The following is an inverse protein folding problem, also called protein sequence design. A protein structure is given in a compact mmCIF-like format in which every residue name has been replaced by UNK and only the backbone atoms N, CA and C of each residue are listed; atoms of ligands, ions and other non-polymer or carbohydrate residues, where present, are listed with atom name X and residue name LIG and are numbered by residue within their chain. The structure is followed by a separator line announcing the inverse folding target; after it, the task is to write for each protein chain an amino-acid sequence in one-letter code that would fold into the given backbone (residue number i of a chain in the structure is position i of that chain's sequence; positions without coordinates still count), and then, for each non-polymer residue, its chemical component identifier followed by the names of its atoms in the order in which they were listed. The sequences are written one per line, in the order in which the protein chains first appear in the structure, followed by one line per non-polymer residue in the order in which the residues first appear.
data_IF_964026959606
#
_entry.id   IF_964026959606
#
_cell.length_a   1.000
_cell.length_b   1.000
_cell.length_c   1.000
_cell.angle_alpha   90.00
_cell.angle_beta   90.00
_cell.angle_gamma   90.00
#
_symmetry.space_group_name_H-M   'P 1'
#
loop_
_entity.id
_entity.type
_entity.pdbx_description
1 polymer ?
#
# COMPACT_ATOMS: atom_id res chain seq x y z
N UNK A 1 3.24 14.46 -24.62
CA UNK A 1 3.30 15.36 -25.21
C UNK A 1 4.25 15.30 -26.50
N UNK A 2 4.06 15.70 -27.35
CA UNK A 2 4.99 15.61 -28.40
C UNK A 2 6.28 16.94 -28.41
N UNK A 3 7.52 16.94 -28.43
CA UNK A 3 8.49 17.66 -28.79
C UNK A 3 8.01 19.02 -29.62
N UNK A 4 7.49 18.70 -30.54
CA UNK A 4 6.90 19.99 -31.33
C UNK A 4 5.90 21.62 -30.21
N UNK A 5 5.26 20.41 -29.72
CA UNK A 5 4.34 21.01 -28.86
C UNK A 5 5.01 22.19 -28.04
N UNK A 6 5.88 21.27 -27.38
CA UNK A 6 6.68 21.87 -26.11
C UNK A 6 7.14 23.24 -26.75
N UNK A 7 8.07 22.96 -28.03
CA UNK A 7 8.76 24.27 -28.43
C UNK A 7 7.68 25.40 -28.79
N UNK A 8 6.48 24.96 -29.32
CA UNK A 8 5.52 25.89 -29.80
C UNK A 8 5.38 26.44 -28.58
N UNK A 9 4.59 26.03 -27.33
CA UNK A 9 4.09 26.46 -26.19
C UNK A 9 5.25 28.03 -25.76
N UNK A 10 6.33 27.36 -26.02
CA UNK A 10 7.96 28.01 -24.81
C UNK A 10 8.09 29.40 -25.65
N UNK A 11 7.93 29.31 -27.09
CA UNK A 11 7.50 30.50 -28.37
C UNK A 11 6.38 31.07 -27.74
N UNK A 12 5.37 30.56 -27.58
CA UNK A 12 3.65 30.99 -27.44
C UNK A 12 4.02 31.96 -26.10
N UNK A 13 4.79 31.31 -25.24
CA UNK A 13 4.97 32.14 -23.87
C UNK A 13 5.60 33.12 -23.35
N UNK A 14 6.68 33.19 -24.62
CA UNK A 14 7.61 33.97 -24.43
C UNK A 14 7.87 34.69 -26.04
N UNK A 15 7.05 35.38 -26.74
CA UNK A 15 6.89 36.02 -27.81
C UNK A 15 8.26 36.74 -27.97
N UNK A 16 9.00 36.02 -29.23
CA UNK A 16 10.40 36.97 -29.54
C UNK A 16 11.83 36.34 -28.82
N UNK A 17 11.32 35.21 -28.56
CA UNK A 17 12.48 34.46 -27.76
C UNK A 17 13.26 34.27 -28.88
N UNK A 18 14.95 34.28 -28.96
CA UNK A 18 16.01 33.97 -29.34
C UNK A 18 16.42 32.39 -29.52
N UNK A 19 16.76 31.89 -30.09
CA UNK A 19 17.57 30.68 -30.24
C UNK A 19 18.43 29.71 -29.48
N UNK A 20 19.12 30.84 -28.73
CA UNK A 20 20.05 30.59 -27.75
C UNK A 20 19.31 30.48 -26.65
N UNK A 21 18.26 30.98 -26.16
CA UNK A 21 17.54 31.13 -25.12
C UNK A 21 16.13 30.25 -25.07
N UNK A 22 15.84 29.58 -26.24
CA UNK A 22 15.32 28.55 -26.49
C UNK A 22 15.50 27.43 -26.36
N UNK A 23 16.67 27.26 -26.71
CA UNK A 23 18.10 26.00 -26.44
C UNK A 23 18.39 25.55 -24.95
N UNK A 24 18.93 26.75 -24.48
CA UNK A 24 18.93 26.70 -23.13
C UNK A 24 17.29 25.97 -22.51
N UNK A 25 16.35 26.51 -22.31
CA UNK A 25 15.28 25.64 -21.59
C UNK A 25 14.97 24.86 -21.96
N UNK A 26 14.74 24.41 -23.19
CA UNK A 26 14.72 22.58 -23.71
C UNK A 26 15.87 21.84 -23.73
N UNK A 27 17.52 21.87 -23.35
CA UNK A 27 18.49 21.18 -23.55
C UNK A 27 17.93 20.31 -22.12
N UNK A 28 17.28 20.93 -20.89
CA UNK A 28 17.33 20.64 -19.86
C UNK A 28 16.47 19.22 -19.83
N UNK A 29 15.95 18.66 -21.40
CA UNK A 29 15.34 17.50 -21.15
C UNK A 29 16.44 16.72 -22.22
N UNK A 30 16.94 16.68 -22.40
CA UNK A 30 18.05 15.62 -23.13
C UNK A 30 19.66 15.72 -22.27
N UNK A 31 20.28 14.29 -22.38
CA UNK A 31 21.31 13.88 -21.70
C UNK A 31 22.53 14.39 -21.87
N UNK A 32 22.32 14.98 -23.47
CA UNK A 32 23.52 15.66 -24.70
C UNK A 32 22.83 17.05 -25.16
N UNK A 33 23.83 17.89 -24.86
CA UNK A 33 23.53 19.10 -25.69
C UNK A 33 23.29 19.41 -27.29
N UNK A 34 23.90 18.25 -27.56
CA UNK A 34 24.18 18.22 -29.28
C UNK A 34 23.23 17.62 -30.20
N UNK A 35 22.53 16.81 -29.41
CA UNK A 35 21.78 16.04 -29.57
C UNK A 35 20.13 16.92 -29.64
N UNK A 36 20.08 18.00 -28.96
CA UNK A 36 19.11 19.12 -27.91
C UNK A 36 19.17 20.12 -28.88
N UNK A 37 20.51 20.32 -29.75
CA UNK A 37 20.80 21.28 -30.70
C UNK A 37 20.42 21.45 -32.16
N UNK A 38 20.29 19.31 -32.06
CA UNK A 38 20.28 19.05 -33.54
C UNK A 38 18.61 18.83 -33.49
N UNK A 39 17.87 18.51 -32.74
CA UNK A 39 16.30 18.30 -32.30
C UNK A 39 15.44 19.46 -32.60
N UNK A 40 16.12 20.35 -31.95
CA UNK A 40 15.62 21.81 -32.01
C UNK A 40 15.73 22.34 -33.52
N UNK A 41 16.95 22.50 -33.94
CA UNK A 41 17.09 22.64 -35.40
C UNK A 41 16.18 22.40 -36.17
N UNK A 42 15.53 20.86 -36.51
CA UNK A 42 15.47 20.28 -36.92
C UNK A 42 13.42 20.42 -36.87
N UNK A 43 13.21 20.99 -35.64
CA UNK A 43 11.47 21.54 -35.18
C UNK A 43 11.47 23.07 -35.75
N UNK A 44 12.80 23.41 -35.63
CA UNK A 44 11.89 24.80 -36.10
C UNK A 44 12.15 24.96 -37.45
N UNK A 45 13.04 24.66 -38.19
CA UNK A 45 13.15 24.49 -39.68
C UNK A 45 11.56 23.66 -40.15
N UNK A 46 11.36 22.78 -39.73
CA UNK A 46 9.83 22.49 -39.73
C UNK A 46 8.96 23.25 -39.74
N UNK A 47 8.79 23.96 -38.22
CA UNK A 47 7.64 24.63 -37.75
C UNK A 47 7.67 26.23 -38.74
N UNK A 48 8.64 26.51 -38.97
CA UNK A 48 8.59 27.62 -40.15
C UNK A 48 8.13 27.09 -41.56
N UNK A 49 8.56 25.71 -41.89
CA UNK A 49 8.07 25.54 -43.24
C UNK A 49 6.62 25.07 -43.16
N UNK A 50 5.88 24.89 -41.89
CA UNK A 50 5.34 24.65 -42.20
C UNK A 50 4.02 26.25 -41.63
N UNK A 51 4.77 26.90 -41.81
CA UNK A 51 3.73 28.71 -40.88
C UNK A 51 3.39 28.26 -39.48
N UNK A 52 3.69 27.90 -38.71
CA UNK A 52 3.60 27.43 -37.14
C UNK A 52 4.38 28.91 -36.61
N UNK A 53 5.54 29.40 -37.02
CA UNK A 53 6.01 30.04 -36.42
C UNK A 53 6.66 31.16 -37.47
N UNK A 54 7.02 32.52 -37.13
CA UNK A 54 7.29 33.70 -37.83
C UNK A 54 9.00 33.31 -37.50
N UNK A 55 10.08 34.07 -38.28
CA UNK A 55 11.60 34.49 -37.99
C UNK A 55 11.39 35.96 -38.10
N UNK A 56 12.02 36.72 -37.15
CA UNK A 56 12.28 38.11 -37.61
C UNK A 56 13.88 38.33 -37.00
N UNK A 57 14.74 38.24 -38.14
CA UNK A 57 15.86 38.34 -37.38
C UNK A 57 16.07 36.88 -36.30
N UNK A 58 16.89 36.52 -35.31
CA UNK A 58 17.41 36.26 -34.42
C UNK A 58 15.77 35.25 -33.94
N UNK A 59 14.58 36.47 -33.31
CA UNK A 59 13.83 36.05 -32.72
C UNK A 59 12.24 35.46 -33.20
N UNK A 60 11.70 34.18 -32.44
CA UNK A 60 11.28 33.91 -32.99
C UNK A 60 9.59 33.93 -32.56
N UNK A 61 8.39 33.99 -33.11
CA UNK A 61 6.69 34.25 -32.93
C UNK A 61 6.08 33.17 -33.39
N UNK A 62 5.29 33.03 -32.40
CA UNK A 62 4.06 31.82 -33.04
C UNK A 62 2.94 32.90 -34.14
N UNK A 63 3.07 32.38 -35.57
CA UNK A 63 1.68 32.76 -36.37
C UNK A 63 0.18 32.54 -35.49
N UNK A 64 -0.60 33.21 -36.31
CA UNK A 64 -2.07 32.26 -36.03
C UNK A 64 -2.08 30.95 -36.53
N UNK A 65 -1.50 30.70 -37.54
CA UNK A 65 -1.49 29.10 -38.09
C UNK A 65 -1.11 28.16 -36.55
N UNK A 66 0.00 28.60 -36.33
CA UNK A 66 1.00 27.85 -34.86
C UNK A 66 -0.08 28.10 -33.81
N UNK A 67 -0.62 29.19 -33.59
CA UNK A 67 -1.64 29.22 -32.07
C UNK A 67 -2.97 28.23 -32.21
N UNK A 68 -3.36 28.50 -33.98
CA UNK A 68 -4.86 27.50 -33.79
C UNK A 68 -4.13 25.82 -33.64
N UNK A 69 -3.16 25.69 -34.20
CA UNK A 69 -2.62 24.20 -34.07
C UNK A 69 -2.21 23.76 -32.67
N UNK A 70 -1.32 24.52 -31.80
CA UNK A 70 -1.35 24.27 -30.08
C UNK A 70 -3.08 23.94 -29.54
N UNK A 71 -3.93 24.77 -29.98
CA UNK A 71 -5.22 24.97 -29.26
C UNK A 71 -5.95 23.37 -29.97
N UNK A 72 -5.78 23.40 -31.10
CA UNK A 72 -6.49 21.94 -31.79
C UNK A 72 -5.97 20.87 -30.77
N UNK A 73 -4.32 20.77 -31.05
CA UNK A 73 -4.20 19.79 -29.95
C UNK A 73 -4.44 19.52 -28.70
N UNK A 74 -4.05 20.65 -27.63
CA UNK A 74 -4.54 20.88 -26.58
C UNK A 74 -5.96 20.67 -25.89
N UNK A 75 -6.48 22.08 -26.50
CA UNK A 75 -7.67 21.93 -26.16
C UNK A 75 -8.77 21.07 -26.14
N UNK A 76 -8.65 20.40 -27.10
CA UNK A 76 -9.66 19.08 -27.58
C UNK A 76 -9.61 17.70 -26.39
N UNK A 77 -8.63 17.33 -26.39
CA UNK A 77 -7.86 16.24 -25.32
C UNK A 77 -8.50 16.56 -23.81
N UNK A 78 -8.93 17.62 -23.44
CA UNK A 78 -9.46 17.68 -22.26
C UNK A 78 -10.87 17.70 -22.24
N UNK A 79 -11.64 18.12 -23.25
CA UNK A 79 -12.96 18.07 -23.04
C UNK A 79 -13.31 16.65 -24.16
N UNK A 80 -12.67 16.56 -24.65
CA UNK A 80 -12.81 15.04 -24.76
C UNK A 80 -13.15 13.87 -24.19
N UNK A 81 -12.05 14.12 -22.95
CA UNK A 81 -11.94 12.89 -22.15
C UNK A 81 -13.23 13.41 -21.04
N UNK A 82 -13.42 14.41 -21.03
CA UNK A 82 -14.37 14.59 -20.22
C UNK A 82 -15.61 14.21 -20.39
N UNK A 83 -15.96 14.87 -21.58
CA UNK A 83 -17.17 13.93 -22.51
C UNK A 83 -17.00 12.71 -22.80
N UNK A 84 -16.06 11.88 -22.75
CA UNK A 84 -15.98 10.47 -22.77
C UNK A 84 -16.30 9.87 -21.30
N UNK A 85 -15.79 10.52 -20.39
CA UNK A 85 -16.00 10.22 -18.55
C UNK A 85 -17.95 10.37 -18.50
N UNK A 86 -18.12 11.32 -18.85
CA UNK A 86 -19.51 11.42 -18.40
C UNK A 86 -20.42 11.03 -19.17
N UNK A 87 -20.09 10.10 -19.80
CA UNK A 87 -20.95 9.39 -21.21
C UNK A 87 -20.91 7.74 -20.14
N UNK A 88 -19.81 7.56 -19.87
CA UNK A 88 -20.11 6.40 -18.58
C UNK A 88 -21.38 6.09 -18.22
N UNK A 89 -21.61 4.61 -17.91
CA UNK A 89 -22.97 4.09 -17.33
C UNK A 89 -22.37 4.63 -16.15
N UNK A 90 -21.29 4.84 -15.14
CA UNK A 90 -20.48 5.02 -14.08
C UNK A 90 -19.06 5.72 -14.16
N UNK A 91 -19.16 6.92 -14.59
CA UNK A 91 -18.37 8.58 -14.28
C UNK A 91 -17.19 8.00 -13.39
N UNK A 92 -16.30 7.36 -13.11
CA UNK A 92 -15.47 7.77 -12.40
C UNK A 92 -15.31 9.56 -11.78
N UNK A 93 -15.55 9.41 -9.92
CA UNK A 93 -16.15 10.71 -9.80
C UNK A 93 -14.59 11.47 -9.82
N UNK A 94 -13.45 10.73 -9.48
CA UNK A 94 -12.31 11.36 -9.48
C UNK A 94 -11.57 12.16 -10.53
N UNK A 95 -11.84 11.09 -11.48
CA UNK A 95 -11.28 11.75 -12.78
C UNK A 95 -12.29 12.94 -13.41
N UNK A 96 -13.84 12.75 -13.20
CA UNK A 96 -14.64 13.91 -13.97
C UNK A 96 -13.98 15.41 -13.19
N UNK A 97 -13.95 15.06 -11.64
CA UNK A 97 -13.54 16.54 -10.94
C UNK A 97 -12.26 16.65 -10.78
N UNK A 98 -11.11 15.62 -11.61
CA UNK A 98 -10.33 16.42 -11.97
C UNK A 98 -10.30 17.27 -13.27
N UNK A 99 -10.64 16.59 -13.99
CA UNK A 99 -11.14 17.33 -15.38
C UNK A 99 -11.69 18.68 -15.52
N UNK A 100 -12.89 18.72 -13.88
CA UNK A 100 -13.67 20.07 -14.22
C UNK A 100 -12.92 20.94 -13.86
N UNK A 101 -11.70 20.85 -12.51
CA UNK A 101 -11.16 21.77 -11.82
C UNK A 101 -9.88 22.13 -13.32
N UNK A 102 -9.39 21.04 -13.92
CA UNK A 102 -8.52 21.51 -14.59
C UNK A 102 -8.85 22.61 -16.14
N UNK A 103 -9.92 22.21 -16.05
CA UNK A 103 -10.86 23.04 -17.51
C UNK A 103 -11.23 24.49 -16.60
N UNK A 104 -11.80 24.27 -15.18
CA UNK A 104 -12.13 25.81 -14.59
C UNK A 104 -10.31 26.80 -14.38
N UNK A 105 -9.55 26.12 -14.09
CA UNK A 105 -8.39 26.78 -14.09
C UNK A 105 -7.41 26.80 -15.18
N UNK A 106 -7.99 26.93 -16.40
CA UNK A 106 -7.76 27.18 -17.53
C UNK A 106 -8.31 28.18 -17.83
N UNK A 107 -9.84 27.85 -17.52
CA UNK A 107 -10.70 29.21 -18.77
C UNK A 107 -10.38 30.47 -17.51
N UNK A 108 -9.97 30.27 -16.80
CA UNK A 108 -9.72 31.67 -15.86
C UNK A 108 -8.28 32.14 -16.50
N UNK A 109 -7.27 31.17 -17.18
CA UNK A 109 -5.97 32.08 -17.68
C UNK A 109 -6.06 32.04 -19.34
N UNK A 110 -7.38 31.46 -20.49
CA UNK A 110 -7.27 31.73 -21.58
C UNK A 110 -8.87 31.00 -21.73
N UNK A 111 -9.03 32.47 -22.38
CA UNK A 111 -10.85 32.79 -22.89
C UNK A 111 -11.55 31.93 -23.93
N UNK A 112 -10.25 31.63 -24.24
CA UNK A 112 -10.68 30.71 -25.82
C UNK A 112 -11.05 29.20 -25.20
N UNK A 113 -10.61 28.75 -23.94
CA UNK A 113 -10.65 27.62 -23.90
C UNK A 113 -11.80 27.46 -22.91
N UNK A 114 -12.69 28.33 -22.73
CA UNK A 114 -14.30 28.73 -22.57
C UNK A 114 -14.84 28.43 -23.33
N UNK A 115 -15.12 29.46 -24.14
CA UNK A 115 -15.82 29.11 -25.09
C UNK A 115 -15.54 28.03 -26.18
N UNK A 116 -14.57 27.42 -26.94
CA UNK A 116 -14.42 26.21 -26.98
C UNK A 116 -15.39 24.91 -26.27
N UNK A 117 -14.98 25.04 -24.34
CA UNK A 117 -15.75 24.09 -23.81
C UNK A 117 -17.38 24.00 -24.38
N UNK A 118 -17.71 25.52 -24.25
CA UNK A 118 -18.93 26.13 -24.67
C UNK A 118 -19.76 25.23 -25.70
N UNK A 119 -18.90 24.83 -26.63
CA UNK A 119 -19.33 24.53 -28.27
C UNK A 119 -19.40 22.73 -28.53
N UNK A 120 -18.20 22.47 -27.55
CA UNK A 120 -17.85 21.18 -27.64
C UNK A 120 -18.12 20.29 -26.45
N UNK A 121 -18.69 20.73 -25.60
CA UNK A 121 -19.14 19.63 -24.18
C UNK A 121 -20.59 19.41 -24.57
N UNK A 122 -20.23 17.87 -24.18
CA UNK A 122 -21.70 17.35 -24.86
C UNK A 122 -22.60 16.75 -23.87
N UNK A 123 -21.77 17.49 -22.67
CA UNK A 123 -22.82 17.49 -21.00
C UNK A 123 -23.07 18.52 -20.62
N UNK A 124 -24.04 18.46 -20.10
CA UNK A 124 -24.63 19.82 -19.24
C UNK A 124 -24.25 20.24 -18.15
N UNK A 125 -24.69 21.15 -17.48
CA UNK A 125 -24.29 21.65 -15.79
C UNK A 125 -25.69 20.82 -14.60
N UNK A 126 -27.30 20.50 -15.45
CA UNK A 126 -28.08 19.50 -15.03
C UNK A 126 -27.32 18.43 -15.12
N UNK A 127 -26.92 17.85 -16.21
CA UNK A 127 -26.00 16.60 -15.97
C UNK A 127 -25.06 15.93 -14.76
N UNK A 128 -24.22 17.72 -14.31
CA UNK A 128 -23.34 17.66 -13.22
C UNK A 128 -24.14 17.24 -12.25
N UNK A 129 -25.29 18.38 -12.10
CA UNK A 129 -26.13 17.95 -10.97
C UNK A 129 -27.13 16.40 -10.89
N UNK A 130 -27.53 16.08 -11.87
CA UNK A 130 -27.42 14.95 -11.68
C UNK A 130 -26.80 13.56 -11.06
N UNK A 131 -25.48 13.85 -11.80
CA UNK A 131 -24.24 13.04 -11.68
C UNK A 131 -23.63 13.38 -10.21
N UNK A 132 -23.69 14.60 -9.26
CA UNK A 132 -23.96 15.03 -7.96
C UNK A 132 -24.68 13.98 -7.44
N UNK A 133 -26.32 14.02 -7.73
CA UNK A 133 -27.37 13.23 -6.69
C UNK A 133 -27.07 11.62 -6.54
N UNK A 134 -26.49 11.14 -7.78
CA UNK A 134 -26.19 9.68 -8.20
C UNK A 134 -25.05 9.68 -6.61
N UNK A 135 -23.88 10.25 -7.10
CA UNK A 135 -22.66 10.26 -5.97
C UNK A 135 -23.41 9.92 -4.52
N UNK A 136 -23.97 11.05 -3.98
CA UNK A 136 -25.00 11.46 -2.93
C UNK A 136 -25.80 9.79 -2.29
N UNK A 137 -26.24 9.48 -3.21
CA UNK A 137 -27.24 8.32 -3.47
C UNK A 137 -26.13 6.88 -3.38
N UNK A 138 -24.96 6.65 -3.58
CA UNK A 138 -24.45 5.82 -4.01
C UNK A 138 -23.52 5.72 -2.21
N UNK A 139 -23.30 7.18 -1.83
CA UNK A 139 -22.58 7.53 -0.69
C UNK A 139 -23.31 6.90 0.76
N UNK A 140 -24.78 7.24 0.24
CA UNK A 140 -25.41 6.69 1.41
C UNK A 140 -25.55 5.16 1.47
N UNK A 141 -26.22 4.42 0.08
CA UNK A 141 -26.08 3.06 0.08
C UNK A 141 -24.89 2.12 0.67
N UNK A 142 -23.39 2.85 0.15
CA UNK A 142 -22.39 2.05 0.58
C UNK A 142 -22.48 2.17 2.36
N UNK A 143 -22.64 3.55 3.18
CA UNK A 143 -22.88 3.74 4.18
C UNK A 143 -23.70 2.27 5.08
N UNK A 144 -24.86 2.04 4.51
CA UNK A 144 -25.68 1.24 5.31
C UNK A 144 -25.34 -0.21 4.73
N UNK A 145 -24.49 -0.41 3.57
CA UNK A 145 -24.06 -1.77 3.67
C UNK A 145 -22.88 -1.93 4.19
N UNK A 146 -22.09 -0.76 4.87
CA UNK A 146 -20.81 -1.20 6.04
C UNK A 146 -21.55 -1.37 7.19
N UNK A 147 -22.64 -0.51 7.46
CA UNK A 147 -23.78 -1.21 8.53
C UNK A 147 -24.00 -2.60 8.68
N UNK A 148 -24.27 -3.06 7.37
CA UNK A 148 -24.98 -4.26 7.47
C UNK A 148 -24.13 -5.56 7.57
N UNK A 149 -22.69 -5.20 6.73
CA UNK A 149 -21.59 -5.91 7.03
C UNK A 149 -21.19 -5.60 8.48
N UNK A 150 -21.17 -4.96 9.25
CA UNK A 150 -20.34 -4.49 10.78
C UNK A 150 -21.63 -5.39 11.65
N UNK A 151 -22.95 -5.56 11.38
CA UNK A 151 -23.78 -6.19 12.13
C UNK A 151 -23.74 -7.63 11.84
N UNK A 152 -23.53 -8.56 10.53
CA UNK A 152 -23.11 -8.97 10.14
C UNK A 152 -21.34 -10.26 10.92
N UNK A 153 -20.79 -9.27 10.76
CA UNK A 153 -19.53 -9.38 11.79
C UNK A 153 -19.93 -9.53 13.16
N UNK A 154 -20.15 -9.19 13.81
CA UNK A 154 -20.22 -9.16 15.03
C UNK A 154 -21.40 -10.69 15.47
N UNK A 155 -22.60 -10.88 14.55
CA UNK A 155 -23.09 -12.14 14.60
C UNK A 155 -22.61 -13.09 14.13
N UNK A 156 -21.29 -13.18 13.57
CA UNK A 156 -20.45 -14.08 12.95
C UNK A 156 -19.12 -14.57 14.07
N UNK A 157 -19.05 -13.20 14.60
CA UNK A 157 -18.17 -13.41 16.41
C UNK A 157 -19.31 -14.28 17.50
N UNK A 158 -20.71 -14.09 17.19
CA UNK A 158 -21.74 -14.87 18.62
C UNK A 158 -21.68 -16.08 18.16
N UNK A 159 -21.65 -16.33 17.55
CA UNK A 159 -21.33 -18.10 16.66
C UNK A 159 -20.37 -18.60 16.25
N UNK A 160 -19.60 -17.62 16.96
CA UNK A 160 -17.87 -18.39 17.27
C UNK A 160 -17.45 -18.73 15.63
N UNK A 161 -17.88 -18.22 14.54
CA UNK A 161 -17.49 -18.59 13.16
C UNK A 161 -15.81 -18.59 13.16
N UNK A 162 -14.97 -19.19 12.35
CA UNK A 162 -13.75 -19.04 12.18
C UNK A 162 -12.91 -17.58 11.63
N UNK A 163 -11.89 -17.42 12.30
CA UNK A 163 -11.41 -16.23 12.18
C UNK A 163 -9.94 -16.76 12.08
N UNK A 164 -9.25 -15.79 11.58
CA UNK A 164 -7.76 -16.03 11.17
C UNK A 164 -6.50 -14.38 11.76
N UNK A 165 -5.36 -14.54 12.74
CA UNK A 165 -4.71 -13.79 12.64
C UNK A 165 -3.46 -13.73 12.50
N UNK A 166 -2.63 -12.79 11.75
CA UNK A 166 -1.17 -12.73 11.68
C UNK A 166 -0.62 -12.72 12.47
N UNK A 167 0.85 -12.92 13.16
CA UNK A 167 1.85 -12.84 14.20
C UNK A 167 3.00 -12.81 13.66
N UNK A 168 4.37 -12.17 14.27
CA UNK A 168 5.67 -12.40 14.00
C UNK A 168 6.04 -13.59 14.90
N UNK A 169 6.67 -14.24 13.98
CA UNK A 169 7.17 -15.57 14.81
C UNK A 169 8.53 -15.52 15.56
N UNK A 170 8.56 -14.88 16.67
CA UNK A 170 9.86 -14.61 17.71
C UNK A 170 9.38 -15.61 18.76
N UNK A 171 10.25 -14.83 20.00
CA UNK A 171 10.05 -15.77 21.22
C UNK A 171 9.15 -15.22 21.47
N UNK A 172 8.52 -13.82 21.91
CA UNK A 172 7.20 -13.93 22.51
C UNK A 172 5.74 -14.68 21.59
N UNK A 173 5.81 -14.90 20.58
CA UNK A 173 4.59 -15.66 20.10
C UNK A 173 4.95 -16.49 20.62
N UNK A 174 6.58 -17.80 20.59
CA UNK A 174 6.76 -18.96 20.98
C UNK A 174 6.11 -18.98 22.73
N UNK A 175 6.72 -18.24 23.86
CA UNK A 175 6.14 -18.11 24.79
C UNK A 175 4.28 -18.10 25.14
N UNK A 176 3.86 -17.08 24.62
CA UNK A 176 2.43 -17.45 24.34
C UNK A 176 1.71 -18.61 23.72
N UNK A 177 2.37 -18.94 22.82
CA UNK A 177 1.79 -20.74 22.41
C UNK A 177 2.49 -22.04 23.68
N UNK A 178 3.70 -21.80 24.11
CA UNK A 178 4.19 -22.52 25.54
C UNK A 178 2.77 -22.35 26.33
N UNK A 179 2.53 -21.18 26.89
CA UNK A 179 1.64 -21.02 27.87
C UNK A 179 0.60 -21.46 27.41
N UNK A 180 -0.33 -20.73 26.42
CA UNK A 180 -1.25 -21.55 25.80
C UNK A 180 -2.04 -22.91 25.37
N UNK A 181 -0.75 -23.90 25.14
CA UNK A 181 -0.62 -25.09 25.16
C UNK A 181 -0.51 -25.94 26.60
N UNK A 182 -0.16 -25.50 27.56
CA UNK A 182 -0.03 -25.93 29.03
C UNK A 182 0.36 -27.54 28.94
N UNK A 183 0.23 -28.24 29.39
CA UNK A 183 0.10 -29.65 28.78
C UNK A 183 -0.18 -30.40 27.34
N UNK A 184 -0.79 -29.77 26.68
CA UNK A 184 -1.36 -30.46 25.69
C UNK A 184 -0.79 -30.61 24.85
N UNK A 185 -0.67 -31.80 23.69
CA UNK A 185 -0.13 -32.19 22.50
C UNK A 185 0.13 -31.30 21.39
N UNK A 186 1.25 -30.83 21.17
CA UNK A 186 1.65 -29.75 19.96
C UNK A 186 2.39 -30.90 18.87
N UNK A 187 1.33 -30.20 17.60
CA UNK A 187 1.72 -31.13 16.30
C UNK A 187 1.99 -30.32 15.82
N UNK A 188 3.40 -30.56 15.31
CA UNK A 188 4.01 -29.84 14.06
C UNK A 188 4.09 -30.48 12.97
N UNK A 189 3.96 -29.71 11.32
CA UNK A 189 3.70 -30.66 10.36
C UNK A 189 4.95 -29.51 9.09
N UNK A 190 5.65 -30.27 8.65
CA UNK A 190 6.78 -29.87 7.95
C UNK A 190 7.39 -30.67 6.61
N UNK A 191 7.85 -30.29 5.79
CA UNK A 191 8.40 -31.08 4.73
C UNK A 191 10.06 -31.06 4.21
N UNK A 192 10.29 -29.97 5.46
CA UNK A 192 11.83 -30.00 5.72
C UNK A 192 12.28 -30.64 6.34
N UNK A 193 12.95 -31.69 5.11
CA UNK A 193 14.25 -32.61 5.54
C UNK A 193 15.05 -32.31 6.39
N UNK A 194 15.89 -31.39 6.08
CA UNK A 194 16.97 -30.52 6.82
C UNK A 194 16.44 -30.50 8.30
N UNK A 195 15.47 -29.42 8.58
CA UNK A 195 14.29 -30.02 9.80
C UNK A 195 14.46 -30.91 10.61
N UNK A 196 13.75 -32.04 9.89
CA UNK A 196 13.46 -33.09 10.05
C UNK A 196 14.85 -34.12 11.16
N UNK A 197 15.52 -33.88 10.21
CA UNK A 197 17.34 -34.61 10.91
C UNK A 197 17.34 -34.30 12.07
N UNK A 198 17.15 -32.62 12.74
CA UNK A 198 17.98 -31.72 14.15
C UNK A 198 16.91 -32.72 14.89
N UNK A 199 15.64 -32.93 15.10
CA UNK A 199 14.89 -32.94 15.98
C UNK A 199 15.13 -34.83 16.45
N UNK A 200 14.88 -34.79 17.63
CA UNK A 200 14.75 -36.19 18.20
C UNK A 200 13.77 -37.22 17.48
N UNK A 201 14.43 -38.41 16.60
CA UNK A 201 14.00 -39.57 16.25
C UNK A 201 12.74 -40.23 16.69
N UNK A 202 12.20 -40.20 17.83
CA UNK A 202 11.42 -40.53 18.96
C UNK A 202 10.38 -39.31 18.75
N UNK A 203 10.19 -38.45 18.31
CA UNK A 203 9.54 -37.16 17.84
C UNK A 203 8.81 -37.37 17.09
N UNK A 204 9.58 -37.88 15.83
CA UNK A 204 9.26 -37.96 14.38
C UNK A 204 8.50 -39.25 14.05
N UNK A 205 7.45 -38.51 13.57
CA UNK A 205 6.68 -40.25 12.52
C UNK A 205 6.20 -39.76 11.36
N UNK A 206 6.71 -40.09 9.83
CA UNK A 206 7.11 -39.51 9.11
C UNK A 206 7.31 -37.85 8.72
N UNK A 207 6.46 -36.75 8.03
CA UNK A 207 6.39 -35.62 8.45
C UNK A 207 6.24 -34.68 9.70
N UNK A 208 5.67 -35.70 10.56
CA UNK A 208 4.50 -34.92 11.59
C UNK A 208 6.07 -35.14 12.80
N UNK A 209 5.81 -34.27 13.11
CA UNK A 209 6.47 -34.15 14.39
C UNK A 209 5.08 -33.63 15.62
N UNK A 210 5.61 -34.36 16.88
CA UNK A 210 4.23 -34.84 18.12
C UNK A 210 5.36 -34.17 19.33
N UNK A 211 4.92 -33.39 19.92
CA UNK A 211 5.77 -33.30 21.34
C UNK A 211 4.93 -32.86 22.78
N UNK A 212 4.58 -33.15 24.03
CA UNK A 212 3.99 -32.70 25.25
C UNK A 212 5.25 -31.78 26.03
N UNK A 213 4.31 -31.17 26.69
CA UNK A 213 4.91 -30.72 28.11
C UNK A 213 6.18 -29.59 27.55
N UNK A 214 7.32 -30.09 28.40
CA UNK A 214 8.63 -29.23 28.64
C UNK A 214 9.13 -29.58 26.97
N UNK A 215 9.00 -30.40 25.98
CA UNK A 215 9.48 -30.81 24.75
C UNK A 215 8.93 -29.39 23.73
N UNK A 216 7.97 -28.83 23.94
CA UNK A 216 6.70 -27.88 23.34
C UNK A 216 8.00 -26.71 22.85
N UNK A 217 8.78 -26.24 24.47
CA UNK A 217 9.59 -25.07 23.98
C UNK A 217 10.64 -25.21 23.70
N UNK A 218 11.11 -26.65 23.68
CA UNK A 218 12.49 -26.93 22.57
C UNK A 218 12.12 -27.05 21.22
N UNK A 219 11.06 -27.68 20.79
CA UNK A 219 10.98 -27.74 19.46
C UNK A 219 10.60 -26.41 19.01
N UNK A 220 9.77 -25.17 19.32
CA UNK A 220 9.43 -23.67 18.70
C UNK A 220 11.18 -22.99 18.57
N UNK A 221 11.65 -23.24 19.66
CA UNK A 221 12.75 -22.34 19.66
C UNK A 221 13.36 -23.41 18.78
N UNK A 222 13.86 -24.39 18.32
CA UNK A 222 14.56 -24.89 17.14
C UNK A 222 13.86 -24.41 16.06
N UNK A 223 12.12 -24.19 15.88
CA UNK A 223 12.03 -23.58 14.44
C UNK A 223 12.21 -21.96 15.01
N UNK A 224 12.04 -20.97 15.59
CA UNK A 224 12.53 -20.02 15.44
C UNK A 224 14.10 -19.63 15.38
N UNK A 225 14.83 -20.52 15.39
CA UNK A 225 16.42 -21.02 14.98
C UNK A 225 16.36 -21.47 13.53
N UNK A 226 15.65 -21.78 12.73
CA UNK A 226 15.36 -21.57 11.31
C UNK A 226 14.50 -21.06 10.37
N UNK A 227 14.54 -19.70 10.50
CA UNK A 227 13.50 -19.22 9.83
C UNK A 227 12.80 -19.23 8.35
N UNK A 228 13.42 -19.83 7.63
CA UNK A 228 12.88 -20.50 6.30
C UNK A 228 12.19 -21.66 6.03
N UNK A 229 12.12 -22.27 7.49
CA UNK A 229 10.53 -23.59 7.70
C UNK A 229 9.62 -22.91 6.98
N UNK A 230 9.19 -23.79 6.11
CA UNK A 230 7.40 -23.89 6.15
C UNK A 230 6.94 -24.73 6.97
N UNK A 231 6.30 -24.78 7.92
CA UNK A 231 5.53 -25.61 9.23
C UNK A 231 4.23 -25.16 9.30
N UNK A 232 3.50 -26.43 9.87
CA UNK A 232 2.28 -26.34 10.23
C UNK A 232 1.73 -26.72 11.70
N UNK A 233 1.17 -25.72 12.50
CA UNK A 233 1.67 -26.08 13.77
C UNK A 233 0.11 -26.32 14.02
N UNK A 234 -0.13 -27.39 14.92
CA UNK A 234 -1.66 -26.90 15.81
C UNK A 234 -1.50 -27.67 17.13
N UNK A 235 -2.14 -27.03 18.09
CA UNK A 235 -2.85 -26.90 19.41
C UNK A 235 -3.67 -26.28 19.74
N UNK A 236 -4.07 -26.56 21.13
CA UNK A 236 -5.59 -26.24 21.69
C UNK A 236 -6.36 -25.78 20.73
N UNK A 237 -6.86 -26.39 19.66
CA UNK A 237 -7.69 -25.54 18.54
C UNK A 237 -7.84 -24.69 17.48
N UNK A 238 -6.39 -24.13 17.51
CA UNK A 238 -5.32 -23.58 16.68
C UNK A 238 -4.68 -24.30 15.58
N UNK A 239 -4.83 -23.89 14.82
CA UNK A 239 -4.18 -24.09 13.38
C UNK A 239 -3.02 -22.93 13.22
N UNK A 240 -1.85 -22.90 12.87
CA UNK A 240 -0.94 -21.91 12.68
C UNK A 240 0.23 -22.25 11.63
N UNK A 241 0.36 -21.44 10.51
CA UNK A 241 0.75 -21.70 9.37
C UNK A 241 1.75 -20.74 9.32
N UNK A 242 3.41 -21.47 9.68
CA UNK A 242 4.70 -20.32 9.52
C UNK A 242 4.66 -20.44 8.05
N UNK A 243 5.19 -19.24 7.68
CA UNK A 243 5.76 -18.51 6.65
C UNK A 243 7.21 -17.51 6.64
N UNK A 244 8.17 -17.98 6.17
CA UNK A 244 9.30 -17.18 6.20
C UNK A 244 9.42 -16.49 7.69
N UNK A 245 9.15 -16.59 8.62
CA UNK A 245 9.02 -15.78 9.84
C UNK A 245 7.84 -15.09 10.20
N UNK A 246 6.69 -15.48 9.51
CA UNK A 246 5.24 -15.33 9.63
C UNK A 246 4.50 -15.98 10.18
N UNK A 247 3.84 -16.04 11.00
CA UNK A 247 2.12 -17.18 11.30
C UNK A 247 1.05 -16.58 11.44
N UNK A 248 0.54 -17.24 10.59
CA UNK A 248 -1.27 -17.29 10.41
C UNK A 248 -1.84 -18.19 11.16
N UNK A 249 -2.14 -18.06 12.25
CA UNK A 249 -3.26 -18.33 13.19
C UNK A 249 -4.97 -18.74 12.61
N UNK A 250 -5.07 -19.75 12.96
CA UNK A 250 -6.54 -19.76 12.21
C UNK A 250 -7.45 -20.86 13.45
N UNK A 251 -8.76 -20.30 13.85
CA UNK A 251 -9.18 -21.53 14.60
C UNK A 251 -10.56 -20.59 14.91
N UNK A 252 -11.71 -21.11 15.96
CA UNK A 252 -13.05 -20.64 16.45
C UNK A 252 -12.95 -19.09 17.07
N UNK A 253 -13.27 -17.73 16.45
CA UNK A 253 -13.31 -16.84 17.23
C UNK A 253 -12.80 -16.87 18.64
N UNK A 254 -13.68 -17.36 19.63
CA UNK A 254 -13.67 -17.63 21.26
C UNK A 254 -11.96 -17.68 21.28
N UNK A 255 -11.71 -19.05 20.61
CA UNK A 255 -10.17 -20.22 20.57
C UNK A 255 -9.20 -18.66 20.38
N UNK A 256 -9.55 -18.28 19.10
CA UNK A 256 -8.28 -17.03 18.85
C UNK A 256 -8.00 -16.10 19.69
N UNK A 257 -9.14 -15.39 19.94
CA UNK A 257 -9.84 -14.14 21.58
C UNK A 257 -8.93 -14.78 22.44
N UNK A 258 -9.38 -16.15 22.79
CA UNK A 258 -8.39 -16.51 24.26
C UNK A 258 -7.23 -16.54 24.01
N UNK A 259 -6.79 -17.17 22.73
CA UNK A 259 -5.14 -17.25 22.48
C UNK A 259 -4.57 -15.55 22.42
N UNK A 260 -5.50 -14.99 22.01
CA UNK A 260 -4.73 -13.60 21.54
C UNK A 260 -4.92 -12.65 22.81
N UNK A 261 -5.61 -12.89 24.04
CA UNK A 261 -5.75 -12.56 25.33
C UNK A 261 -5.04 -12.89 26.23
N UNK A 262 -4.26 -14.09 26.01
CA UNK A 262 -3.56 -14.46 27.08
C UNK A 262 -1.95 -14.04 27.14
N UNK A 263 -2.19 -13.62 28.26
CA UNK A 263 -1.17 -12.63 28.79
C UNK A 263 -0.45 -14.31 29.52
N UNK A 264 0.58 -14.76 29.87
CA UNK A 264 1.34 -15.64 30.01
C UNK A 264 2.05 -14.76 31.55
N UNK A 265 1.26 -15.40 32.44
CA UNK A 265 2.05 -14.76 33.80
C UNK A 265 3.32 -15.38 34.08
N UNK A 266 4.58 -14.62 33.33
CA UNK A 266 5.70 -15.06 33.79
C UNK A 266 5.62 -14.95 35.38
N UNK A 267 5.82 -15.84 36.12
CA UNK A 267 6.12 -16.05 37.65
C UNK A 267 7.47 -16.06 37.62
N UNK A 268 8.52 -15.54 37.70
CA UNK A 268 9.85 -15.49 38.10
C UNK A 268 10.03 -16.16 39.11
N UNK A 269 9.66 -17.14 39.71
CA UNK A 269 10.94 -17.86 40.89
C UNK A 269 11.83 -18.26 40.54
N UNK A 270 13.01 -17.48 40.30
CA UNK A 270 13.56 -17.88 40.16
C UNK A 270 14.93 -17.02 41.60
N UNK A 271 14.62 -18.20 42.76
CA UNK A 271 15.24 -17.85 43.79
C UNK A 271 16.84 -17.75 43.71
N UNK A 272 17.40 -16.68 43.47
CA UNK A 272 18.57 -16.44 43.87
C UNK A 272 18.93 -16.77 45.35
N UNK A 273 20.03 -17.77 45.23
CA UNK A 273 20.89 -18.12 46.20
C UNK A 273 21.29 -16.50 47.56
N UNK A 274 20.79 -16.59 48.28
CA UNK A 274 20.97 -15.58 49.37
C UNK A 274 22.71 -16.20 50.02
N UNK A 275 24.04 -15.40 50.01
CA UNK A 275 24.67 -15.72 50.38
C UNK A 275 25.14 -15.91 52.20
N UNK A 276 25.87 -16.90 52.15
CA UNK A 276 26.63 -17.02 53.73
C UNK A 276 26.16 -16.50 54.77
N UNK A 277 25.62 -17.04 55.66
CA UNK A 277 25.98 -16.60 56.82
C UNK A 277 26.40 -17.39 57.62
N UNK A 278 27.39 -17.82 58.34
CA UNK A 278 28.06 -18.88 59.60
C UNK A 278 26.99 -18.37 61.08
N UNK A 279 26.43 -19.36 60.98
CA UNK A 279 27.12 -19.89 62.67
C UNK A 279 26.21 -20.83 63.33
N UNK A 280 26.46 -21.91 63.81
CA UNK A 280 26.19 -22.69 64.29
C UNK A 280 27.03 -22.01 66.16
N UNK A 281 26.32 -22.66 67.08
CA UNK A 281 25.06 -23.53 67.40
C UNK A 281 24.98 -23.27 68.91
N UNK A 282 24.03 -23.45 69.70
CA UNK A 282 23.92 -24.09 71.20
C UNK A 282 23.99 -22.82 71.97
N UNK A 283 23.22 -23.12 73.81
CA UNK A 283 22.90 -23.63 74.00
C UNK A 283 21.50 -22.43 75.07
N UNK A 284 20.33 -23.18 75.52
CA UNK A 284 19.44 -22.63 76.33
C UNK A 284 19.98 -22.62 77.66
N UNK A 285 18.70 -22.83 78.60
CA UNK A 285 18.27 -21.22 78.98
C UNK A 285 18.04 -20.40 80.59
N UNK A 286 17.54 -19.69 80.64
CA UNK A 286 16.85 -19.36 82.06
C UNK A 286 17.33 -18.39 83.29
N UNK A 287 16.65 -17.51 83.51
CA UNK A 287 16.41 -16.86 85.37
C UNK A 287 16.23 -15.62 85.36
N UNK A 288 15.49 -14.50 85.33
CA UNK A 288 15.34 -13.66 86.51
C UNK A 288 16.59 -13.09 86.82
N UNK A 289 16.76 -12.05 87.01
CA UNK A 289 16.16 -10.99 87.86
C UNK A 289 15.88 -9.44 87.41
#
# INVERSE_FOLDING_TARGET
MTFKNSVLLTIKKNPGIDYSDLLSRISLQYKNPSSANSALNRAIKNMVSFGLIKKEGTKLFVTDKGSASITIEMKDKLILKLNEEMKKSFPNPEEVIQYLIILHQRSLQDSDVINTARQTATFTIRDLELYRKKIVERGKFLKKMNLLVKQNIENLKELDFNDSLEFVFDSAFVSKVVGFCGSDKLVVETNDENFLTKVPSHWVKQKIITVEKESISLLLQLLVATPSINATLYFSGVKAILISGKVTCFGSYKTLNNFVNFNANISSDVNLTKPVSQTNSTILPENNI
#
